data_IF_757659999889
#
_entry.id   IF_757659999889
#
_cell.length_a   1.000
_cell.length_b   1.000
_cell.length_c   1.000
_cell.angle_alpha   90.00
_cell.angle_beta   90.00
_cell.angle_gamma   90.00
#
_symmetry.space_group_name_H-M   'P 1'
#
loop_
_entity.id
_entity.type
_entity.pdbx_description
1 polymer ?
#
# COMPACT_ATOMS: atom_id res chain seq x y z
N UNK A 1 32.78 75.19 43.87
CA UNK A 1 33.30 74.59 43.96
C UNK A 1 32.68 73.53 43.34
N UNK A 2 33.17 72.84 42.20
CA UNK A 2 32.37 72.06 41.03
C UNK A 2 31.46 71.01 40.89
N UNK A 3 30.24 71.39 40.43
CA UNK A 3 29.15 70.33 40.31
C UNK A 3 29.69 69.48 39.09
N UNK A 4 29.75 67.91 39.08
CA UNK A 4 29.04 67.13 38.02
C UNK A 4 28.22 67.10 37.67
N UNK A 5 27.63 67.06 35.99
CA UNK A 5 26.44 66.67 35.52
C UNK A 5 26.97 65.39 35.23
N UNK A 6 25.99 64.36 35.62
CA UNK A 6 25.55 63.04 35.04
C UNK A 6 24.51 62.94 34.04
N UNK A 7 24.57 62.86 32.81
CA UNK A 7 23.89 62.90 31.73
C UNK A 7 23.66 61.35 31.51
N UNK A 8 22.19 61.05 31.83
CA UNK A 8 22.05 59.29 31.32
C UNK A 8 21.54 59.66 30.19
N UNK A 9 22.47 58.13 29.42
CA UNK A 9 22.10 57.90 28.29
C UNK A 9 20.68 56.89 27.79
N UNK A 10 19.56 56.95 27.58
CA UNK A 10 19.20 55.81 27.98
C UNK A 10 19.01 55.27 26.53
N UNK A 11 19.76 53.71 26.03
CA UNK A 11 19.89 52.97 25.22
C UNK A 11 18.74 52.20 24.89
N UNK A 12 17.67 52.91 23.73
CA UNK A 12 15.96 52.23 23.11
C UNK A 12 16.96 50.67 22.74
N UNK A 13 16.32 49.87 22.90
CA UNK A 13 16.76 48.16 22.58
C UNK A 13 15.47 47.72 21.59
N UNK A 14 15.82 47.83 20.45
CA UNK A 14 14.72 47.59 19.39
C UNK A 14 14.87 46.22 19.25
N UNK A 15 14.08 45.27 19.57
CA UNK A 15 13.74 43.77 19.91
C UNK A 15 13.32 43.60 18.54
N UNK A 16 14.30 43.24 17.43
CA UNK A 16 13.92 42.96 15.90
C UNK A 16 13.57 41.23 16.57
N UNK A 17 12.04 41.09 16.23
CA UNK A 17 11.31 39.22 16.55
C UNK A 17 12.00 38.75 15.39
N UNK A 18 12.39 37.92 15.26
CA UNK A 18 12.92 36.81 14.50
C UNK A 18 11.53 35.91 14.16
N UNK A 19 10.56 36.00 13.02
CA UNK A 19 10.12 34.97 12.82
C UNK A 19 10.54 33.42 12.69
N UNK A 20 10.59 32.66 13.66
CA UNK A 20 11.26 31.17 13.14
C UNK A 20 9.78 30.73 12.41
N UNK A 21 10.09 31.11 11.23
CA UNK A 21 9.73 29.91 10.32
C UNK A 21 10.33 28.88 10.56
N UNK A 22 9.68 27.83 10.90
CA UNK A 22 10.06 26.46 10.67
C UNK A 22 11.01 25.73 9.72
N UNK A 23 12.01 24.93 9.65
CA UNK A 23 13.23 25.00 8.75
C UNK A 23 11.73 23.72 7.63
N UNK A 24 12.15 24.26 6.14
CA UNK A 24 11.45 23.58 5.28
C UNK A 24 12.47 22.50 5.33
N UNK A 25 11.88 21.16 5.70
CA UNK A 25 12.34 19.66 5.75
C UNK A 25 13.19 20.01 4.00
N UNK A 26 14.41 19.72 3.75
CA UNK A 26 14.48 19.51 2.37
C UNK A 26 13.97 18.06 2.13
N UNK A 27 13.18 18.02 0.96
CA UNK A 27 13.02 16.86 0.30
C UNK A 27 14.12 15.89 0.21
N UNK A 28 13.73 14.55 0.62
CA UNK A 28 14.86 13.78 0.33
C UNK A 28 15.43 13.93 -1.01
N UNK A 29 16.78 13.55 -1.45
CA UNK A 29 17.02 13.20 -2.81
C UNK A 29 16.20 12.32 -3.81
N UNK A 30 15.85 11.47 -3.23
CA UNK A 30 14.97 10.05 -3.71
C UNK A 30 13.04 10.09 -3.55
N UNK A 31 12.54 11.41 -3.23
CA UNK A 31 11.47 11.43 -2.91
C UNK A 31 10.68 11.52 -4.59
N UNK A 32 9.64 10.84 -4.87
CA UNK A 32 8.95 10.57 -5.39
C UNK A 32 8.39 12.27 -6.34
N UNK A 33 8.36 12.28 -7.38
CA UNK A 33 7.09 13.76 -7.71
C UNK A 33 5.75 13.14 -7.86
N UNK A 34 5.06 14.46 -8.39
CA UNK A 34 3.58 14.16 -8.91
C UNK A 34 3.65 13.85 -10.13
N UNK A 35 4.62 13.82 -10.97
CA UNK A 35 4.54 13.79 -12.51
C UNK A 35 4.94 12.30 -12.70
N UNK A 36 5.96 11.91 -11.52
CA UNK A 36 6.45 10.59 -11.56
C UNK A 36 5.36 9.50 -11.13
N UNK A 37 4.77 9.59 -10.69
CA UNK A 37 3.65 8.94 -9.95
C UNK A 37 2.65 9.02 -10.59
N UNK A 38 1.67 10.12 -11.58
CA UNK A 38 0.98 10.54 -12.16
C UNK A 38 1.34 9.49 -13.77
N UNK A 39 2.40 9.55 -14.32
CA UNK A 39 2.85 8.54 -15.60
C UNK A 39 2.67 7.26 -15.17
N UNK A 40 3.09 6.24 -14.19
CA UNK A 40 2.93 5.30 -13.48
C UNK A 40 1.64 4.82 -13.18
N UNK A 41 0.72 5.96 -12.74
CA UNK A 41 -0.98 5.75 -12.24
C UNK A 41 -1.38 5.19 -13.87
N UNK A 42 -1.28 6.39 -14.87
CA UNK A 42 -1.59 6.42 -16.25
C UNK A 42 -1.49 5.34 -16.81
N UNK A 43 -0.49 4.55 -16.75
CA UNK A 43 0.05 3.17 -17.49
C UNK A 43 -1.01 2.14 -17.10
N UNK A 44 -1.22 1.99 -15.67
CA UNK A 44 -2.29 1.24 -14.76
C UNK A 44 -3.17 1.20 -14.53
N UNK A 45 -3.70 2.87 -14.91
CA UNK A 45 -5.33 2.31 -15.23
C UNK A 45 -5.50 3.04 -16.13
N UNK A 46 -5.10 2.58 -17.27
CA UNK A 46 -5.40 2.48 -18.35
C UNK A 46 -6.34 1.58 -19.70
N UNK A 47 -7.32 1.95 -20.17
CA UNK A 47 -8.56 1.57 -20.59
C UNK A 47 -7.33 0.32 -21.17
N UNK A 48 -6.40 -0.42 -21.92
CA UNK A 48 -6.11 -0.85 -22.37
C UNK A 48 -5.27 -2.30 -21.82
N UNK A 49 -5.96 -2.05 -20.26
CA UNK A 49 -5.98 -3.22 -19.07
C UNK A 49 -7.17 -3.52 -18.62
N UNK A 50 -8.40 -3.15 -19.50
CA UNK A 50 -9.36 -3.70 -19.13
C UNK A 50 -10.38 -3.53 -18.37
N UNK A 51 -9.84 -2.97 -17.12
CA UNK A 51 -10.47 -2.55 -15.48
C UNK A 51 -9.99 -3.64 -15.16
N UNK A 52 -8.23 -4.52 -14.88
CA UNK A 52 -7.58 -5.17 -14.53
C UNK A 52 -8.71 -6.69 -13.78
N UNK A 53 -9.52 -7.02 -14.30
CA UNK A 53 -9.86 -8.34 -13.25
C UNK A 53 -9.59 -9.65 -13.28
N UNK A 54 -9.16 -10.12 -12.45
CA UNK A 54 -8.92 -11.53 -11.85
C UNK A 54 -9.10 -12.24 -13.15
N UNK A 55 -8.18 -13.21 -13.84
CA UNK A 55 -8.17 -14.11 -14.94
C UNK A 55 -8.67 -13.48 -16.18
N UNK A 56 -8.30 -12.33 -16.32
CA UNK A 56 -8.53 -11.46 -17.90
C UNK A 56 -6.89 -11.12 -18.30
N UNK A 57 -7.36 -10.81 -19.72
CA UNK A 57 -5.70 -10.79 -20.61
C UNK A 57 -4.93 -9.19 -19.84
N UNK A 58 -5.88 -8.37 -19.37
CA UNK A 58 -6.00 -6.91 -18.86
C UNK A 58 -4.88 -7.33 -17.43
N UNK A 59 -5.63 -8.28 -16.62
CA UNK A 59 -4.69 -8.09 -15.69
C UNK A 59 -2.88 -8.97 -16.15
N UNK A 60 -3.23 -10.02 -16.86
CA UNK A 60 -1.92 -10.22 -16.69
C UNK A 60 -0.70 -9.29 -17.85
N UNK A 61 -1.55 -8.06 -18.31
CA UNK A 61 -0.96 -7.06 -18.97
C UNK A 61 -0.31 -6.23 -17.84
N UNK A 62 -0.99 -6.09 -16.95
CA UNK A 62 -1.19 -5.38 -15.64
C UNK A 62 0.39 -5.75 -14.77
N UNK A 63 -0.28 -7.28 -14.52
CA UNK A 63 1.63 -8.09 -14.27
C UNK A 63 2.69 -7.82 -14.73
N UNK A 64 2.65 -7.40 -16.01
CA UNK A 64 4.04 -7.55 -16.64
C UNK A 64 4.32 -6.47 -16.50
N UNK A 65 3.23 -4.89 -16.23
CA UNK A 65 4.11 -3.43 -16.12
C UNK A 65 4.44 -4.26 -15.07
N UNK A 66 4.16 -4.23 -13.45
CA UNK A 66 4.36 -4.43 -12.61
C UNK A 66 6.15 -4.86 -12.55
N UNK A 67 6.29 -6.06 -12.99
CA UNK A 67 6.89 -7.13 -13.02
C UNK A 67 8.41 -5.95 -14.05
N UNK A 68 8.30 -5.43 -14.91
CA UNK A 68 9.40 -4.64 -15.18
C UNK A 68 9.79 -3.66 -14.63
N UNK A 69 8.38 -2.54 -14.26
CA UNK A 69 8.84 -1.81 -12.87
C UNK A 69 10.31 -2.37 -11.84
N UNK A 70 9.42 -3.35 -11.47
CA UNK A 70 10.33 -4.21 -10.15
C UNK A 70 11.78 -4.86 -10.77
N UNK A 71 12.03 -5.14 -11.96
CA UNK A 71 13.21 -5.02 -13.03
C UNK A 71 14.31 -3.95 -12.82
N UNK A 72 13.53 -2.37 -13.22
CA UNK A 72 14.05 -1.41 -13.83
C UNK A 72 14.73 -1.04 -12.47
N UNK A 73 13.75 -1.15 -11.28
CA UNK A 73 13.99 -0.67 -9.69
C UNK A 73 15.24 -1.46 -9.28
N UNK A 74 15.47 -2.70 -9.96
CA UNK A 74 16.70 -3.95 -9.40
C UNK A 74 16.20 -4.27 -8.10
N UNK A 75 14.88 -4.87 -8.04
CA UNK A 75 14.57 -6.09 -7.29
C UNK A 75 14.69 -7.31 -7.39
N UNK A 76 14.99 -8.30 -6.44
CA UNK A 76 15.06 -9.64 -6.97
C UNK A 76 13.88 -10.00 -7.05
N UNK A 77 13.59 -11.24 -7.77
CA UNK A 77 12.37 -11.47 -8.14
C UNK A 77 12.19 -12.51 -6.92
N UNK A 78 11.02 -13.58 -6.72
CA UNK A 78 11.25 -13.98 -5.19
C UNK A 78 9.40 -14.88 -5.41
N UNK A 79 9.39 -14.99 -6.92
CA UNK A 79 8.21 -15.70 -6.91
C UNK A 79 8.66 -17.04 -7.76
N UNK A 80 7.61 -18.15 -8.08
CA UNK A 80 7.98 -19.54 -8.96
C UNK A 80 8.22 -19.31 -9.88
N UNK A 81 8.28 -18.09 -10.56
CA UNK A 81 8.55 -17.97 -11.74
C UNK A 81 8.95 -16.62 -12.52
N UNK A 82 9.95 -16.35 -12.09
CA UNK A 82 10.65 -14.96 -11.65
C UNK A 82 9.83 -14.07 -10.60
N UNK A 83 9.43 -12.53 -10.99
CA UNK A 83 8.40 -12.13 -9.76
C UNK A 83 6.88 -12.77 -10.01
N UNK A 84 6.68 -13.93 -10.70
CA UNK A 84 5.32 -14.34 -10.84
C UNK A 84 5.20 -15.43 -9.26
N UNK A 85 4.30 -15.19 -8.18
CA UNK A 85 3.82 -16.31 -7.81
C UNK A 85 2.42 -17.07 -8.48
N UNK A 86 2.18 -18.01 -8.99
CA UNK A 86 1.26 -18.70 -9.15
C UNK A 86 0.24 -18.87 -8.16
N UNK A 87 -0.85 -18.88 -8.61
CA UNK A 87 -2.17 -18.96 -7.89
C UNK A 87 -3.09 -20.07 -8.67
N UNK A 88 -3.93 -21.05 -8.04
CA UNK A 88 -4.30 -22.08 -8.57
C UNK A 88 -5.97 -21.85 -8.34
N UNK A 89 -6.61 -20.82 -9.60
CA UNK A 89 -7.75 -20.22 -9.51
C UNK A 89 -8.65 -21.17 -9.91
N UNK A 90 -9.63 -21.21 -9.70
CA UNK A 90 -11.21 -21.99 -10.56
C UNK A 90 -12.64 -20.96 -10.37
N UNK A 91 -12.79 -20.61 -11.74
CA UNK A 91 -14.27 -20.63 -11.96
C UNK A 91 -14.87 -21.36 -11.30
N UNK A 92 -16.24 -21.04 -9.99
CA UNK A 92 -16.67 -21.76 -9.34
C UNK A 92 -18.26 -21.03 -9.38
N UNK A 93 -19.30 -21.68 -8.84
CA UNK A 93 -20.57 -20.86 -7.92
C UNK A 93 -20.69 -20.71 -7.06
N UNK A 94 -20.53 -19.54 -6.22
CA UNK A 94 -20.92 -19.68 -4.85
C UNK A 94 -22.51 -19.05 -4.48
N UNK A 95 -22.84 -19.98 -3.30
CA UNK A 95 -23.98 -19.66 -3.07
C UNK A 95 -24.56 -18.71 -2.13
N UNK A 96 -25.33 -17.68 -2.50
CA UNK A 96 -25.21 -16.40 -1.63
C UNK A 96 -26.90 -16.18 -1.52
N UNK A 97 -27.21 -16.33 -0.53
CA UNK A 97 -28.89 -16.10 -0.11
C UNK A 97 -29.78 -17.31 -0.94
N UNK A 98 -29.25 -18.44 -1.38
CA UNK A 98 -29.73 -19.73 -1.85
C UNK A 98 -29.35 -19.37 -3.37
N UNK A 99 -29.08 -18.25 -4.07
CA UNK A 99 -28.62 -18.12 -5.31
C UNK A 99 -26.99 -18.24 -5.39
N UNK A 100 -27.02 -19.06 -6.74
CA UNK A 100 -26.05 -19.83 -7.33
C UNK A 100 -25.09 -18.34 -8.22
N UNK A 101 -24.43 -17.79 -7.63
CA UNK A 101 -23.38 -16.61 -8.27
C UNK A 101 -22.05 -17.05 -8.95
N UNK A 102 -21.53 -16.46 -9.93
CA UNK A 102 -20.59 -17.09 -10.67
C UNK A 102 -19.04 -16.21 -9.60
N UNK A 103 -18.30 -17.10 -9.01
CA UNK A 103 -17.22 -16.27 -8.92
C UNK A 103 -15.81 -16.71 -8.79
N UNK A 104 -14.89 -16.29 -8.86
CA UNK A 104 -13.40 -17.02 -8.86
C UNK A 104 -13.14 -17.07 -7.60
N UNK A 105 -12.67 -18.20 -7.28
CA UNK A 105 -11.97 -18.89 -5.84
C UNK A 105 -10.81 -19.46 -5.83
N UNK A 106 -10.08 -19.92 -5.04
CA UNK A 106 -8.39 -20.42 -4.16
C UNK A 106 -9.18 -22.12 -4.48
N UNK A 107 -8.43 -23.05 -5.40
CA UNK A 107 -8.05 -24.16 -5.21
C UNK A 107 -7.26 -24.58 -4.42
N UNK A 108 -7.28 -25.45 -3.49
CA UNK A 108 -6.56 -26.29 -2.22
C UNK A 108 -5.37 -26.29 -2.46
N UNK A 109 -4.91 -26.95 -4.42
CA UNK A 109 -3.85 -27.15 -4.58
C UNK A 109 -3.66 -26.73 -6.13
N UNK A 110 -2.35 -26.63 -6.81
CA UNK A 110 -2.47 -27.03 -8.43
C UNK A 110 -3.32 -28.35 -8.35
N UNK A 111 -2.69 -29.19 -8.39
CA UNK A 111 -3.33 -30.55 -8.41
C UNK A 111 -5.04 -30.54 -8.41
N UNK A 112 -5.87 -30.10 -7.43
CA UNK A 112 -6.89 -29.79 -7.41
C UNK A 112 -7.32 -29.11 -8.22
N UNK A 113 -6.99 -28.14 -8.91
CA UNK A 113 -7.21 -26.92 -9.61
C UNK A 113 -6.99 -27.55 -10.79
N UNK A 114 -5.97 -28.64 -11.53
CA UNK A 114 -6.15 -29.21 -12.93
C UNK A 114 -6.95 -30.19 -13.38
N UNK A 115 -7.38 -31.13 -11.61
CA UNK A 115 -8.84 -31.55 -12.15
C UNK A 115 -10.35 -30.73 -12.46
N UNK A 116 -10.02 -29.72 -12.48
CA UNK A 116 -10.96 -28.90 -13.33
C UNK A 116 -10.95 -28.79 -14.67
N UNK A 117 -12.48 -28.60 -15.50
CA UNK A 117 -11.98 -28.45 -16.77
C UNK A 117 -11.70 -27.41 -17.16
N UNK A 118 -10.61 -27.28 -18.13
CA UNK A 118 -9.54 -26.07 -19.23
C UNK A 118 -10.44 -25.19 -18.36
N UNK A 119 -11.68 -24.54 -19.20
CA UNK A 119 -12.75 -23.62 -18.75
C UNK A 119 -12.67 -22.89 -18.09
N UNK A 120 -12.39 -23.91 -16.90
CA UNK A 120 -12.78 -23.50 -15.44
C UNK A 120 -11.06 -22.68 -14.39
N UNK A 121 -10.45 -23.44 -15.24
CA UNK A 121 -9.28 -22.70 -14.46
C UNK A 121 -8.36 -21.19 -15.15
N UNK A 122 -8.83 -20.91 -13.80
CA UNK A 122 -8.47 -19.28 -14.06
C UNK A 122 -6.77 -19.21 -13.78
N UNK A 123 -6.30 -18.20 -14.80
CA UNK A 123 -5.19 -17.75 -14.62
C UNK A 123 -4.58 -16.90 -13.65
N UNK A 124 -4.03 -16.83 -12.52
CA UNK A 124 -3.47 -15.88 -11.43
C UNK A 124 -2.19 -15.84 -11.11
N UNK A 125 -1.48 -14.52 -10.38
CA UNK A 125 -0.61 -14.49 -10.49
C UNK A 125 -0.71 -13.19 -8.98
N UNK A 126 0.41 -13.46 -7.95
CA UNK A 126 1.16 -12.58 -7.48
C UNK A 126 2.08 -11.75 -8.14
N UNK A 127 2.77 -10.88 -7.76
CA UNK A 127 3.85 -10.32 -8.32
C UNK A 127 4.65 -9.82 -7.20
N UNK A 128 5.92 -10.43 -6.98
CA UNK A 128 6.84 -10.53 -5.55
C UNK A 128 8.21 -9.76 -6.11
N UNK A 129 8.30 -8.59 -5.46
CA UNK A 129 10.19 -8.76 -5.84
C UNK A 129 10.66 -8.63 -4.50
N UNK A 130 11.69 -8.38 -4.02
CA UNK A 130 12.94 -8.40 -2.75
C UNK A 130 13.66 -7.39 -3.09
N UNK A 131 13.78 -6.30 -2.17
CA UNK A 131 14.61 -5.67 -1.15
C UNK A 131 15.69 -6.63 -0.20
N UNK A 132 16.92 -6.86 -0.60
CA UNK A 132 17.73 -7.58 0.20
C UNK A 132 17.94 -6.36 1.34
N UNK A 133 18.00 -6.88 2.87
CA UNK A 133 18.37 -6.42 4.01
C UNK A 133 19.96 -6.13 4.46
N UNK A 134 20.52 -5.33 4.95
CA UNK A 134 21.48 -5.19 5.33
C UNK A 134 22.34 -5.70 6.34
N UNK A 135 22.10 -5.82 7.30
CA UNK A 135 22.06 -6.31 8.93
C UNK A 135 22.14 -7.43 9.25
N UNK A 136 23.00 -8.30 9.27
CA UNK A 136 23.06 -9.65 9.48
C UNK A 136 22.34 -10.33 10.87
N UNK A 137 22.51 -9.68 12.38
CA UNK A 137 21.40 -9.67 12.95
C UNK A 137 19.72 -10.19 12.82
N UNK A 138 19.64 -9.11 11.94
CA UNK A 138 17.95 -8.97 11.34
C UNK A 138 17.18 -9.64 9.68
N UNK A 139 18.84 -10.49 9.40
CA UNK A 139 18.84 -11.01 8.10
C UNK A 139 17.84 -12.49 8.24
N UNK A 140 17.79 -12.94 9.12
CA UNK A 140 16.47 -13.67 9.42
C UNK A 140 14.81 -12.89 9.45
N UNK A 141 14.93 -11.73 9.29
CA UNK A 141 13.42 -11.15 9.46
C UNK A 141 13.02 -10.24 7.84
N UNK A 142 12.00 -10.30 8.07
CA UNK A 142 11.24 -9.59 6.79
C UNK A 142 10.09 -8.66 6.70
N UNK A 143 9.59 -8.06 6.35
CA UNK A 143 8.45 -7.31 6.05
C UNK A 143 8.29 -7.41 4.56
N UNK A 144 6.59 -7.05 4.47
CA UNK A 144 5.69 -7.54 3.15
C UNK A 144 4.86 -5.52 3.41
N UNK A 145 5.73 -5.07 1.92
CA UNK A 145 4.95 -4.10 1.79
C UNK A 145 4.01 -4.25 0.42
N UNK A 146 2.80 -4.42 0.30
CA UNK A 146 1.84 -4.87 -0.70
C UNK A 146 0.89 -3.98 -1.05
N UNK A 147 -0.09 -3.98 -2.03
CA UNK A 147 -1.26 -3.04 -2.86
C UNK A 147 -1.89 -4.39 -3.76
N UNK A 148 -3.01 -3.85 -3.78
CA UNK A 148 -3.73 -5.16 -4.99
C UNK A 148 -3.49 -4.67 -6.44
N UNK A 149 -3.37 -5.26 -7.03
CA UNK A 149 -3.75 -4.77 -8.79
C UNK A 149 -4.14 -4.88 -9.28
N UNK A 150 -5.52 -5.95 -8.95
CA UNK A 150 -6.78 -6.28 -9.64
C UNK A 150 -8.03 -5.25 -9.38
N UNK A 151 -8.49 -4.94 -9.90
CA UNK A 151 -9.76 -4.75 -10.35
C UNK A 151 -11.49 -5.15 -10.69
N UNK A 152 -12.17 -4.14 -11.31
CA UNK A 152 -13.64 -4.76 -10.94
C UNK A 152 -13.94 -4.77 -12.72
N UNK A 153 -12.81 -4.84 -13.76
CA UNK A 153 -13.09 -5.48 -14.99
C UNK A 153 -13.95 -4.58 -16.05
N UNK A 154 -14.87 -4.99 -16.94
CA UNK A 154 -15.25 -4.63 -18.08
C UNK A 154 -16.83 -4.69 -17.69
N UNK A 155 -17.76 -4.03 -17.83
CA UNK A 155 -19.14 -4.42 -17.23
C UNK A 155 -20.48 -3.30 -17.88
N UNK A 156 -21.42 -3.39 -18.34
CA UNK A 156 -22.39 -2.23 -18.75
C UNK A 156 -22.67 -1.51 -17.67
N UNK A 157 -22.38 0.05 -17.92
CA UNK A 157 -22.85 0.56 -16.63
C UNK A 157 -24.09 1.81 -17.52
N UNK A 158 -24.75 2.74 -16.54
CA UNK A 158 -25.62 3.61 -17.29
C UNK A 158 -24.96 4.75 -17.89
N UNK A 159 -24.29 5.28 -17.54
CA UNK A 159 -22.69 6.43 -18.14
C UNK A 159 -22.98 5.77 -19.60
N UNK A 160 -22.46 4.90 -19.98
CA UNK A 160 -22.24 4.30 -21.21
C UNK A 160 -20.63 3.90 -21.32
N UNK A 161 -19.90 4.10 -20.08
CA UNK A 161 -18.46 4.12 -19.96
C UNK A 161 -18.49 2.47 -19.39
N UNK A 162 -18.05 1.33 -19.49
CA UNK A 162 -18.09 0.02 -19.21
C UNK A 162 -16.96 -0.40 -18.63
N UNK A 163 -15.65 0.30 -18.91
CA UNK A 163 -14.52 -0.20 -18.34
C UNK A 163 -14.05 1.12 -16.64
N UNK A 164 -13.88 -0.30 -15.80
CA UNK A 164 -13.43 0.55 -14.20
C UNK A 164 -11.98 0.24 -13.95
N UNK A 165 -11.66 1.43 -14.55
CA UNK A 165 -10.28 1.53 -14.51
C UNK A 165 -9.73 1.48 -13.22
N UNK A 166 -9.96 2.40 -12.13
CA UNK A 166 -9.60 1.85 -10.81
C UNK A 166 -8.54 2.52 -10.73
N UNK A 167 -8.37 3.70 -10.86
CA UNK A 167 -7.21 4.87 -10.62
C UNK A 167 -7.00 4.46 -9.48
N UNK A 168 -7.71 5.15 -8.17
CA UNK A 168 -7.89 4.74 -6.77
C UNK A 168 -7.56 3.85 -6.18
N UNK A 169 -8.44 3.04 -6.55
CA UNK A 169 -8.91 1.29 -6.56
C UNK A 169 -7.98 0.14 -7.50
N UNK A 170 -7.19 0.01 -7.18
CA UNK A 170 -5.54 0.50 -6.43
C UNK A 170 -4.82 0.46 -7.40
N UNK A 171 -4.99 1.03 -8.42
CA UNK A 171 -3.67 0.94 -9.08
C UNK A 171 -2.85 2.58 -8.84
N UNK A 172 -3.35 3.28 -6.92
CA UNK A 172 -2.49 4.03 -6.45
C UNK A 172 -1.82 3.33 -5.59
N UNK A 173 -1.95 2.59 -4.96
CA UNK A 173 -1.82 1.43 -3.93
C UNK A 173 -0.36 1.16 -4.96
N UNK A 174 -0.73 0.30 -5.76
CA UNK A 174 0.15 -0.34 -6.74
C UNK A 174 1.61 0.27 -6.64
N UNK A 175 1.07 1.62 -7.23
CA UNK A 175 2.25 2.92 -7.54
C UNK A 175 3.28 3.25 -6.23
N UNK A 176 2.65 3.56 -5.32
CA UNK A 176 3.05 3.69 -3.96
C UNK A 176 4.51 2.65 -3.58
N UNK A 177 3.43 1.59 -3.88
CA UNK A 177 5.06 0.03 -3.43
C UNK A 177 5.70 0.05 -4.30
N UNK A 178 5.72 -0.04 -5.53
CA UNK A 178 6.96 0.58 -6.41
C UNK A 178 7.89 1.39 -6.66
N UNK A 179 7.34 2.80 -6.02
CA UNK A 179 7.49 4.16 -5.57
C UNK A 179 8.44 4.08 -4.40
N UNK A 180 7.86 3.65 -3.60
CA UNK A 180 8.60 3.06 -2.38
C UNK A 180 9.68 2.43 -2.64
N UNK A 181 9.71 1.41 -3.15
CA UNK A 181 10.97 0.34 -3.71
C UNK A 181 12.23 0.75 -4.22
N UNK A 182 11.66 2.11 -4.84
CA UNK A 182 12.65 2.72 -6.35
C UNK A 182 13.31 3.76 -5.01
N UNK A 183 12.63 4.21 -3.57
CA UNK A 183 13.40 5.67 -3.01
C UNK A 183 14.31 4.26 -1.71
N UNK A 184 14.15 3.24 -1.64
CA UNK A 184 14.81 2.67 -0.69
C UNK A 184 15.80 1.95 -1.43
N UNK A 185 15.89 1.71 -2.34
CA UNK A 185 16.38 1.04 -3.66
C UNK A 185 17.71 1.90 -3.83
N UNK A 186 17.69 3.11 -3.78
CA UNK A 186 18.02 3.82 -4.09
C UNK A 186 19.30 4.92 -2.68
N UNK A 187 18.43 4.51 -1.62
CA UNK A 187 19.19 4.88 -0.62
C UNK A 187 20.01 4.06 0.01
N UNK A 188 20.36 4.20 1.64
CA UNK A 188 20.82 2.70 1.91
C UNK A 188 20.11 1.60 2.46
N UNK A 189 20.93 0.40 2.38
CA UNK A 189 20.38 -0.26 2.62
C UNK A 189 19.45 -0.77 3.97
N UNK A 190 18.15 -1.46 4.01
CA UNK A 190 17.40 -1.40 5.06
C UNK A 190 18.02 -2.51 5.92
N UNK A 191 17.75 -2.57 6.99
CA UNK A 191 18.34 -3.53 8.31
C UNK A 191 17.66 -4.88 7.58
N UNK A 192 16.22 -4.80 7.35
CA UNK A 192 15.35 -6.20 7.09
C UNK A 192 15.35 -6.51 6.04
N UNK A 193 14.95 -7.21 5.32
CA UNK A 193 14.80 -7.69 3.71
C UNK A 193 13.19 -7.47 3.61
N UNK A 194 13.17 -6.48 2.62
CA UNK A 194 11.76 -6.16 2.56
C UNK A 194 11.15 -6.98 1.03
N UNK A 195 9.96 -7.50 1.49
CA UNK A 195 9.53 -7.57 0.46
C UNK A 195 8.78 -6.80 -0.27
N UNK A 196 8.12 -6.49 -1.75
CA UNK A 196 7.26 -5.61 -2.55
C UNK A 196 6.01 -6.68 -3.40
N UNK A 197 5.40 -6.72 -2.69
CA UNK A 197 3.92 -7.20 -3.27
C UNK A 197 2.98 -6.59 -4.07
N UNK A 198 2.54 -7.29 -5.65
CA UNK A 198 1.25 -6.89 -5.85
C UNK A 198 0.17 -8.15 -5.97
N UNK A 199 -0.74 -7.81 -5.20
CA UNK A 199 -1.67 -8.83 -5.07
C UNK A 199 -2.92 -9.34 -6.15
N UNK A 200 -3.20 -10.55 -6.75
CA UNK A 200 -4.63 -10.58 -7.27
C UNK A 200 -5.39 -11.27 -6.99
N UNK A 201 -6.81 -10.61 -7.15
CA UNK A 201 -7.89 -11.49 -6.33
C UNK A 201 -8.51 -10.98 -5.35
N UNK A 202 -8.04 -9.37 -4.63
CA UNK A 202 -8.43 -8.96 -3.54
C UNK A 202 -9.85 -8.54 -3.74
N UNK A 203 -10.40 -8.18 -4.90
CA UNK A 203 -11.93 -7.86 -5.27
C UNK A 203 -12.67 -9.15 -5.20
N UNK A 204 -12.12 -10.46 -5.18
CA UNK A 204 -12.74 -11.63 -5.26
C UNK A 204 -12.90 -12.24 -3.75
N UNK A 205 -12.45 -11.52 -2.46
CA UNK A 205 -12.35 -12.01 -1.65
C UNK A 205 -10.65 -12.32 -1.21
N UNK A 206 -9.38 -11.57 -1.57
CA UNK A 206 -8.25 -10.75 -1.08
C UNK A 206 -7.33 -12.53 -1.24
N UNK A 207 -8.01 -13.51 -2.40
CA UNK A 207 -7.08 -14.40 -2.51
C UNK A 207 -5.58 -14.45 -3.06
N UNK A 208 -4.89 -13.61 -3.23
CA UNK A 208 -3.80 -13.76 -3.66
C UNK A 208 -3.12 -13.51 -2.30
N UNK A 209 -2.80 -12.51 -1.16
CA UNK A 209 -2.84 -12.24 0.04
C UNK A 209 -2.88 -13.48 1.06
N UNK A 210 -4.38 -14.47 0.51
CA UNK A 210 -4.65 -15.65 0.95
C UNK A 210 -3.68 -16.55 1.22
N UNK A 211 -3.55 -17.04 -0.30
CA UNK A 211 -2.83 -18.03 -0.94
C UNK A 211 -1.01 -17.52 -0.59
N UNK A 212 -0.85 -16.58 -0.83
CA UNK A 212 0.86 -15.87 -0.32
C UNK A 212 0.92 -16.52 1.47
N UNK A 213 -0.03 -16.15 2.58
CA UNK A 213 0.10 -16.23 3.94
C UNK A 213 0.25 -17.95 4.44
N UNK A 214 -0.85 -18.61 3.08
CA UNK A 214 -0.40 -20.02 3.26
C UNK A 214 1.10 -20.68 2.58
N UNK A 215 1.28 -20.07 1.68
CA UNK A 215 2.42 -20.33 0.36
C UNK A 215 3.52 -19.08 0.23
N UNK A 216 3.72 -18.71 1.65
CA UNK A 216 5.23 -17.91 1.75
C UNK A 216 6.10 -17.96 1.00
N UNK A 217 6.41 -17.22 0.35
CA UNK A 217 7.79 -16.82 -0.19
C UNK A 217 9.48 -16.82 0.55
N UNK A 218 9.17 -16.35 1.51
CA UNK A 218 9.77 -16.58 2.75
C UNK A 218 8.97 -17.09 4.14
N UNK A 219 10.04 -17.54 4.86
CA UNK A 219 9.04 -18.10 5.78
C UNK A 219 8.27 -17.04 7.11
N UNK A 220 7.00 -17.45 6.99
CA UNK A 220 5.91 -16.78 7.39
C UNK A 220 6.47 -16.12 8.97
N UNK A 221 7.10 -16.99 9.73
CA UNK A 221 7.13 -16.86 11.37
C UNK A 221 8.42 -16.17 11.15
N UNK A 222 9.40 -15.43 10.02
CA UNK A 222 10.11 -14.69 10.32
C UNK A 222 9.42 -13.34 9.52
N UNK A 223 8.22 -13.18 9.37
CA UNK A 223 7.79 -12.14 8.74
C UNK A 223 7.44 -11.10 10.24
N UNK A 224 7.98 -9.92 10.21
CA UNK A 224 7.89 -8.90 11.06
C UNK A 224 6.76 -8.24 11.56
N UNK A 225 6.39 -7.57 9.93
CA UNK A 225 5.35 -7.21 9.94
C UNK A 225 4.70 -6.91 8.29
N UNK A 226 3.23 -6.94 7.98
CA UNK A 226 2.76 -6.49 7.12
C UNK A 226 1.93 -4.88 6.97
N UNK A 227 2.71 -4.13 5.88
CA UNK A 227 1.65 -2.92 5.58
C UNK A 227 1.15 -3.42 4.12
N UNK A 228 0.06 -2.47 3.83
CA UNK A 228 -0.79 -2.85 2.53
C UNK A 228 -0.86 -1.21 2.34
N UNK A 229 -1.01 -0.66 0.89
CA UNK A 229 -1.31 0.72 0.60
C UNK A 229 -2.43 0.35 -0.12
N UNK A 230 -3.50 1.09 0.31
CA UNK A 230 -4.57 0.98 -0.52
C UNK A 230 -5.68 2.50 -0.73
N UNK A 231 -6.05 3.11 -1.54
CA UNK A 231 -6.88 3.98 -2.38
C UNK A 231 -5.82 5.22 -1.56
N UNK A 232 -4.86 5.70 -2.08
CA UNK A 232 -4.21 6.77 -1.47
C UNK A 232 -4.16 7.90 -2.82
N UNK A 233 -4.98 7.80 -3.83
CA UNK A 233 -5.08 9.28 -5.02
C UNK A 233 -5.41 10.30 -4.51
N UNK A 234 -6.44 10.81 -3.21
CA UNK A 234 -7.40 11.44 -2.73
C UNK A 234 -7.21 11.98 -1.12
N UNK A 235 -7.19 12.72 -1.13
CA UNK A 235 -7.25 13.17 0.61
C UNK A 235 -8.03 13.24 1.12
N UNK A 236 -8.42 12.95 2.14
CA UNK A 236 -9.20 12.93 2.98
C UNK A 236 -9.10 13.70 4.50
N UNK A 237 -10.53 14.58 4.63
CA UNK A 237 -10.22 15.75 5.36
C UNK A 237 -10.41 15.30 6.97
N UNK A 238 -10.74 13.83 7.17
CA UNK A 238 -11.11 13.60 8.06
C UNK A 238 -9.25 13.18 9.13
N UNK A 239 -8.04 12.28 7.47
CA UNK A 239 -6.87 12.53 8.28
C UNK A 239 -6.42 13.57 8.09
N UNK A 240 -7.24 14.74 8.02
CA UNK A 240 -5.93 16.39 8.16
C UNK A 240 -6.03 16.68 6.82
N UNK A 241 -6.79 16.29 5.84
CA UNK A 241 -6.65 16.75 4.14
C UNK A 241 -5.38 16.13 3.84
N UNK A 242 -4.58 16.76 2.63
CA UNK A 242 -3.70 16.98 1.70
C UNK A 242 -1.91 16.44 2.36
N UNK A 243 -1.56 15.35 2.04
CA UNK A 243 -0.04 14.54 2.22
C UNK A 243 -0.70 13.63 3.26
N UNK A 244 -1.51 13.50 3.87
CA UNK A 244 -1.60 12.40 5.20
C UNK A 244 -2.97 11.47 4.76
N UNK A 245 -2.31 10.52 5.84
CA UNK A 245 -3.17 8.77 5.36
C UNK A 245 -3.48 8.30 6.67
N UNK A 246 -4.12 7.39 6.65
CA UNK A 246 -4.65 7.11 8.49
C UNK A 246 -4.17 5.84 7.74
N UNK A 247 -4.17 4.87 8.75
CA UNK A 247 -3.42 3.51 8.95
C UNK A 247 -5.26 2.54 9.77
N UNK A 248 -5.52 1.53 9.10
CA UNK A 248 -6.30 0.97 9.81
C UNK A 248 -5.63 0.16 11.05
N UNK A 249 -7.09 -0.43 12.07
CA UNK A 249 -6.57 -0.62 13.29
C UNK A 249 -5.24 -0.09 13.94
N UNK A 250 -5.42 1.54 14.09
CA UNK A 250 -3.82 2.35 14.53
C UNK A 250 -3.95 1.76 15.81
N UNK A 251 -5.08 1.46 16.76
CA UNK A 251 -4.95 1.29 18.17
C UNK A 251 -4.59 -0.22 18.35
N UNK A 252 -4.35 -1.20 17.31
CA UNK A 252 -4.65 -2.89 17.75
C UNK A 252 -2.97 -3.02 17.86
N UNK A 253 -1.77 -2.50 17.52
CA UNK A 253 -0.16 -2.54 17.76
C UNK A 253 0.16 -1.32 18.25
N UNK A 254 1.39 -1.53 18.27
CA UNK A 254 2.44 -0.60 18.18
C UNK A 254 3.03 0.40 17.23
N UNK A 255 2.86 0.32 15.98
CA UNK A 255 2.60 0.23 14.95
C UNK A 255 2.52 2.03 14.74
N UNK A 256 1.21 2.12 14.92
CA UNK A 256 0.42 3.46 14.52
C UNK A 256 1.34 4.75 15.80
N UNK A 257 2.04 4.19 16.73
CA UNK A 257 2.36 5.00 17.63
C UNK A 257 4.08 5.06 17.47
N UNK A 258 4.50 4.38 16.68
CA UNK A 258 5.82 4.41 16.20
C UNK A 258 6.02 5.10 14.94
N UNK A 259 5.04 5.52 14.26
CA UNK A 259 5.10 6.02 12.96
C UNK A 259 4.55 7.99 13.83
N UNK A 260 3.57 7.65 14.67
CA UNK A 260 3.64 9.07 15.50
C UNK A 260 4.98 9.65 16.17
N UNK A 261 5.59 8.84 16.38
CA UNK A 261 6.40 9.46 17.51
C UNK A 261 7.45 9.81 16.57
N UNK A 262 7.50 9.48 15.46
CA UNK A 262 8.75 9.38 14.21
C UNK A 262 8.01 10.85 13.15
N UNK A 263 6.82 11.63 13.69
CA UNK A 263 6.40 12.84 12.89
C UNK A 263 6.41 12.56 11.85
N UNK A 264 5.46 10.96 11.36
CA UNK A 264 4.88 10.65 9.97
C UNK A 264 3.54 10.93 9.78
N UNK A 265 3.09 11.74 8.95
CA UNK A 265 1.96 11.78 8.78
C UNK A 265 0.68 11.20 8.69
N UNK A 266 0.65 9.82 9.66
CA UNK A 266 -0.08 9.18 9.83
C UNK A 266 -1.02 8.81 10.54
N UNK A 267 -2.37 9.06 10.88
CA UNK A 267 -3.12 8.87 11.94
C UNK A 267 -4.10 7.74 11.86
N UNK A 268 -4.75 7.94 13.20
CA UNK A 268 -6.25 6.59 13.20
C UNK A 268 -7.15 6.77 12.23
N UNK A 269 -7.39 5.76 11.74
CA UNK A 269 -8.86 5.86 11.17
C UNK A 269 -9.88 6.13 12.21
N UNK A 270 -10.64 7.21 11.53
CA UNK A 270 -11.78 8.00 12.11
C UNK A 270 -13.06 7.38 11.39
N UNK A 271 -13.24 6.35 10.78
CA UNK A 271 -14.36 5.56 10.69
C UNK A 271 -14.38 4.05 11.26
N UNK A 272 -14.46 3.93 12.36
CA UNK A 272 -14.70 2.50 13.09
C UNK A 272 -15.85 1.82 12.52
N UNK A 273 -16.60 2.69 12.40
CA UNK A 273 -17.91 1.75 11.85
C UNK A 273 -17.94 1.01 10.54
N UNK A 274 -17.19 1.40 9.58
CA UNK A 274 -16.66 1.03 8.18
C UNK A 274 -15.84 -0.13 8.71
N UNK A 275 -15.25 -0.71 9.47
CA UNK A 275 -14.37 -1.76 9.90
C UNK A 275 -13.66 -1.98 8.62
N UNK A 276 -12.56 -0.92 8.29
CA UNK A 276 -11.59 -0.79 6.69
C UNK A 276 -10.67 -2.27 7.52
N UNK A 277 -10.03 -2.29 8.80
CA UNK A 277 -9.00 -3.26 9.39
C UNK A 277 -9.05 -4.64 8.81
N UNK A 278 -10.49 -5.10 8.43
CA UNK A 278 -10.66 -6.52 7.39
C UNK A 278 -11.41 -6.96 6.50
N UNK A 279 -11.34 -5.39 5.48
CA UNK A 279 -11.62 -4.99 4.27
C UNK A 279 -10.47 -5.00 3.10
N UNK A 280 -9.28 -5.59 3.59
CA UNK A 280 -8.15 -5.35 2.63
C UNK A 280 -6.94 -6.63 2.53
N UNK A 281 -6.09 -6.63 2.40
CA UNK A 281 -4.82 -7.84 2.11
C UNK A 281 -4.55 -7.80 3.21
N UNK A 282 -4.33 -7.06 4.28
CA UNK A 282 -3.54 -6.83 5.72
C UNK A 282 -4.05 -8.15 5.90
N UNK A 283 -5.65 -8.25 6.45
CA UNK A 283 -6.45 -8.84 7.29
C UNK A 283 -6.04 -10.65 7.36
N UNK A 284 -5.41 -10.63 6.00
CA UNK A 284 -4.87 -12.18 5.66
C UNK A 284 -3.68 -12.39 6.60
N UNK A 285 -2.81 -11.96 6.99
CA UNK A 285 -1.46 -12.26 7.88
C UNK A 285 -1.49 -11.59 9.62
N UNK A 286 -2.72 -11.19 9.23
CA UNK A 286 -3.55 -10.66 10.70
C UNK A 286 -4.00 -11.64 11.57
N UNK A 287 -4.66 -12.42 10.54
CA UNK A 287 -5.04 -13.56 10.63
C UNK A 287 -4.22 -14.68 11.13
N UNK A 288 -3.27 -14.44 10.34
CA UNK A 288 -2.06 -15.84 10.94
C UNK A 288 -1.07 -15.25 12.30
N UNK A 289 -1.14 -13.94 12.95
CA UNK A 289 -0.93 -13.52 14.01
C UNK A 289 0.35 -12.54 14.16
N UNK A 290 0.28 -11.57 12.87
CA UNK A 290 1.80 -11.18 12.20
C UNK A 290 1.15 -9.42 11.98
N UNK A 291 1.44 -8.30 12.56
CA UNK A 291 1.22 -7.26 12.98
C UNK A 291 1.01 -6.81 11.23
N UNK A 292 -0.25 -6.44 11.53
CA UNK A 292 -0.50 -5.86 9.91
C UNK A 292 -1.85 -4.68 9.44
N UNK A 293 -1.81 -4.48 8.86
CA UNK A 293 -2.48 -2.77 8.78
C UNK A 293 -2.19 -2.24 7.04
N UNK A 294 -3.56 -2.08 6.49
CA UNK A 294 -3.66 -1.20 5.48
C UNK A 294 -3.05 0.44 5.81
N UNK A 295 -2.43 1.18 5.06
CA UNK A 295 -2.32 2.79 4.93
C UNK A 295 -3.18 3.10 3.66
N UNK A 296 -3.75 4.07 4.21
CA UNK A 296 -4.84 4.84 3.25
C UNK A 296 -5.16 6.21 3.15
N UNK A 297 -5.84 6.73 2.41
CA UNK A 297 -6.72 8.23 2.26
C UNK A 297 -8.08 8.44 1.33
N UNK A 298 -8.32 7.16 1.91
CA UNK A 298 -9.57 6.71 1.31
C UNK A 298 -10.81 7.40 1.65
N UNK A 299 -11.27 8.55 0.98
CA UNK A 299 -12.85 8.98 1.96
C UNK A 299 -14.00 9.39 1.56
N UNK A 300 -14.35 8.22 1.12
CA UNK A 300 -15.68 7.17 0.97
C UNK A 300 -16.03 8.26 -0.56
N UNK A 301 -15.34 8.93 -1.09
CA UNK A 301 -15.85 8.99 -2.44
C UNK A 301 -16.68 8.22 -3.31
N UNK A 302 -17.80 9.08 -4.00
CA UNK A 302 -18.68 8.04 -5.09
C UNK A 302 -17.99 7.49 -5.92
N UNK A 303 -16.97 8.10 -6.49
CA UNK A 303 -16.36 7.13 -7.44
C UNK A 303 -15.81 5.35 -7.66
N UNK A 304 -15.74 5.45 -6.00
CA UNK A 304 -15.34 3.56 -5.47
C UNK A 304 -16.16 2.32 -6.45
N UNK A 305 -15.79 2.02 -7.41
CA UNK A 305 -16.13 0.89 -7.78
C UNK A 305 -17.20 1.57 -9.27
N UNK A 306 -16.84 2.36 -9.34
CA UNK A 306 -17.36 3.12 -10.52
C UNK A 306 -16.38 3.39 -11.51
N UNK A 307 -16.83 3.37 -13.11
CA UNK A 307 -16.24 3.69 -14.30
C UNK A 307 -15.46 5.18 -14.65
N UNK A 308 -15.90 5.60 -13.05
CA UNK A 308 -15.80 7.42 -12.89
C UNK A 308 -14.25 7.41 -12.14
N UNK A 309 -14.13 6.11 -11.35
CA UNK A 309 -12.66 6.00 -10.91
C UNK A 309 -11.63 6.11 -11.88
N UNK A 310 -11.11 7.38 -12.62
CA UNK A 310 -10.18 7.69 -13.25
C UNK A 310 -8.97 8.43 -12.75
N UNK A 311 -8.04 8.75 -13.72
CA UNK A 311 -6.71 9.04 -13.11
C UNK A 311 -6.94 10.92 -12.79
N UNK A 312 -7.79 11.25 -13.75
CA UNK A 312 -8.16 12.97 -13.85
C UNK A 312 -8.57 13.00 -12.40
N UNK A 313 -9.32 12.16 -11.50
CA UNK A 313 -9.53 12.24 -10.13
C UNK A 313 -8.57 12.10 -9.45
N UNK A 314 -7.10 11.94 -9.92
CA UNK A 314 -6.49 11.76 -8.09
C UNK A 314 -5.96 12.94 -8.26
N UNK A 315 -5.43 13.65 -6.85
CA UNK A 315 -4.92 14.35 -6.96
C UNK A 315 -3.07 14.02 -6.51
N UNK A 316 -2.71 14.28 -7.67
CA UNK A 316 -0.97 13.63 -7.87
C UNK A 316 -0.32 14.14 -6.81
N UNK A 317 -0.17 15.52 -6.26
CA UNK A 317 0.63 16.22 -5.23
C UNK A 317 0.36 15.28 -4.05
N UNK A 318 -1.24 14.98 -3.45
CA UNK A 318 -1.28 14.26 -2.55
C UNK A 318 -0.88 13.23 -2.45
N UNK A 319 -0.89 12.28 -3.46
CA UNK A 319 -0.74 11.09 -3.89
C UNK A 319 0.99 10.80 -3.40
N UNK A 320 2.29 11.83 -4.15
CA UNK A 320 3.58 12.13 -3.87
C UNK A 320 3.73 12.21 -2.62
N UNK A 321 3.10 12.82 -2.09
CA UNK A 321 3.21 13.19 -0.60
C UNK A 321 2.99 11.79 0.23
N UNK A 322 1.59 11.27 0.38
CA UNK A 322 1.47 10.01 0.91
C UNK A 322 2.55 9.02 0.62
N UNK A 323 2.91 8.66 -0.86
CA UNK A 323 4.36 7.87 -0.85
C UNK A 323 5.67 8.38 0.04
N UNK A 324 5.64 9.62 -0.44
CA UNK A 324 6.65 9.95 0.32
C UNK A 324 7.06 9.16 2.12
N UNK A 325 5.69 9.97 2.55
CA UNK A 325 5.49 9.98 4.13
C UNK A 325 5.73 8.02 4.05
N UNK A 326 4.99 7.69 3.31
CA UNK A 326 5.16 5.70 3.43
C UNK A 326 6.31 5.13 3.43
N UNK A 327 7.47 6.05 2.58
CA UNK A 327 8.31 5.49 1.75
C UNK A 327 9.51 5.56 3.53
N UNK A 328 9.17 7.03 4.34
CA UNK A 328 9.71 7.17 5.20
C UNK A 328 9.37 5.95 6.40
N UNK A 329 8.00 6.08 6.71
CA UNK A 329 7.41 4.62 7.40
C UNK A 329 8.14 3.57 7.09
N UNK A 330 7.77 2.71 6.00
CA UNK A 330 8.76 1.78 5.35
C UNK A 330 10.29 1.58 6.57
N UNK A 331 10.97 2.62 5.83
CA UNK A 331 12.22 2.52 6.72
C UNK A 331 12.39 2.73 8.04
N UNK A 332 11.53 3.62 8.27
CA UNK A 332 11.30 3.48 9.97
C UNK A 332 11.20 1.80 10.84
N UNK A 333 10.09 1.42 9.97
CA UNK A 333 9.90 0.08 10.09
C UNK A 333 10.63 -1.54 10.08
N UNK A 334 11.43 -1.16 8.71
CA UNK A 334 12.58 -2.00 7.99
C UNK A 334 13.50 -2.01 9.34
N UNK A 335 14.03 -0.78 9.61
CA UNK A 335 15.15 -0.90 10.52
C UNK A 335 15.15 -0.68 11.80
N UNK A 336 13.71 -0.29 12.54
CA UNK A 336 13.45 -0.34 13.90
C UNK A 336 12.99 -2.01 14.61
N UNK A 337 12.37 -1.35 15.72
CA UNK A 337 11.90 -2.52 16.68
C UNK A 337 10.90 -2.63 15.60
N UNK A 338 10.73 -4.82 15.87
CA UNK A 338 9.25 -4.96 15.28
C UNK A 338 8.15 -4.78 15.93
N UNK A 339 6.64 -4.05 15.35
CA UNK A 339 5.84 -3.88 16.11
C UNK A 339 5.00 -4.99 16.73
N UNK A 340 4.68 -4.94 17.82
CA UNK A 340 3.92 -5.83 18.91
C UNK A 340 1.88 -5.26 18.74
N UNK A 341 1.37 -6.96 18.49
CA UNK A 341 0.11 -6.88 19.25
C UNK A 341 -0.05 -6.29 20.76
N UNK A 342 -1.12 -4.65 20.92
CA UNK A 342 -1.56 -4.77 22.25
C UNK A 342 -2.57 -6.01 22.42
N UNK A 343 -2.78 -6.13 23.94
CA UNK A 343 -3.72 -6.75 24.23
C UNK A 343 -5.14 -6.47 23.33
N UNK A 344 -5.68 -7.81 23.34
CA UNK A 344 -6.91 -7.75 22.39
C UNK A 344 -6.97 -6.89 21.06
N UNK A 345 -5.77 -6.62 20.91
CA UNK A 345 -5.44 -5.86 19.13
C UNK A 345 -5.63 -7.02 18.26
N UNK A 346 -4.93 -8.02 18.12
CA UNK A 346 -5.01 -8.96 17.39
C UNK A 346 -6.26 -9.84 17.09
N UNK A 347 -6.81 -10.41 15.51
CA UNK A 347 -8.14 -10.67 15.65
C UNK A 347 -8.04 -12.00 15.40
N UNK A 348 -8.86 -12.07 16.28
CA UNK A 348 -9.40 -13.76 16.10
C UNK A 348 -9.86 -14.62 15.11
N UNK A 349 -9.53 -15.72 14.37
CA UNK A 349 -9.87 -16.07 13.33
C UNK A 349 -11.38 -16.70 13.53
N UNK A 350 -12.58 -16.15 12.81
CA UNK A 350 -13.53 -16.66 12.67
C UNK A 350 -14.02 -17.80 13.10
#
# INVERSE_FOLDING_TARGET
MWSRNQTAITVLALATGCGGGRPVESASPNATTPAATLALLTALAHDSLEGRLTGTPGIAKAAGIIAREMTRIGLTPIGDSGYFQRIPLVAAIQVVNQRGIPAITLAVSFAARDSFPPNKRIPGFNVLGKLEGGDPQLAGEHIVVGAHYDHVGIRAHPSGDSIFNGADDDASGVVAVLKIAEQLQAGPKPRRTIIFAAWTGEERGLLGARWYSDHPALPLDQMALNLEIEMIGRPDSLAGGPGRAWLTGYERSTMGEALAAAGIPIVPDKRPAQNFFRRSDNYQFALKGIVAHTLSSYNMHADYHQPSDQTDKVDAQHMAAVINAAAKAVRLLADGPKPMWKPGGRPTPP
#
